data_IF_888611940678
#
_entry.id   IF_888611940678
#
_cell.length_a   1.000
_cell.length_b   1.000
_cell.length_c   1.000
_cell.angle_alpha   90.00
_cell.angle_beta   90.00
_cell.angle_gamma   90.00
#
_symmetry.space_group_name_H-M   'P 1'
#
loop_
_entity.id
_entity.type
_entity.pdbx_description
1 polymer ?
#
# COMPACT_ATOMS: atom_id res chain seq x y z
N UNK A 1 -13.39 17.81 14.17
CA UNK A 1 -13.12 16.71 13.72
C UNK A 1 -11.92 15.78 13.94
N UNK A 2 -11.65 14.66 13.79
CA UNK A 2 -10.30 13.80 13.89
C UNK A 2 -9.41 14.44 12.33
N UNK A 3 -8.28 15.14 11.95
CA UNK A 3 -8.02 15.49 11.24
C UNK A 3 -7.21 14.20 10.36
N UNK A 4 -8.39 13.69 9.66
CA UNK A 4 -7.60 12.40 8.83
C UNK A 4 -8.41 12.11 7.58
N UNK A 5 -8.04 11.37 6.88
CA UNK A 5 -9.35 10.73 5.80
C UNK A 5 -10.38 9.52 6.49
N UNK A 6 -11.54 9.87 5.76
CA UNK A 6 -12.61 9.57 7.12
C UNK A 6 -12.78 8.11 7.06
N UNK A 7 -12.53 7.06 6.79
CA UNK A 7 -11.96 5.44 6.53
C UNK A 7 -11.00 5.64 7.19
N UNK A 8 -10.34 6.02 8.00
CA UNK A 8 -8.95 5.74 8.44
C UNK A 8 -8.95 5.18 9.59
N UNK A 9 -8.62 4.34 10.27
CA UNK A 9 -8.41 3.29 11.61
C UNK A 9 -7.07 2.37 11.13
N UNK A 10 -6.92 2.15 12.32
CA UNK A 10 -5.39 1.09 12.70
C UNK A 10 -5.83 0.00 11.89
N UNK A 11 -4.72 -0.33 11.33
CA UNK A 11 -4.53 -1.89 10.44
C UNK A 11 -4.03 -3.21 11.72
N UNK A 12 -4.83 -4.23 11.63
CA UNK A 12 -4.98 -5.33 12.18
C UNK A 12 -3.46 -5.56 12.91
N UNK A 13 -3.18 -5.85 13.49
CA UNK A 13 -1.82 -6.37 13.65
C UNK A 13 -0.56 -7.23 12.86
N UNK A 14 -1.93 -7.79 12.16
CA UNK A 14 -1.55 -9.29 10.87
C UNK A 14 -0.47 -8.38 10.24
N UNK A 15 -0.84 -6.75 10.25
CA UNK A 15 -0.51 -6.03 8.82
C UNK A 15 0.43 -5.36 8.88
N UNK A 16 0.80 -5.14 10.14
CA UNK A 16 1.85 -4.59 11.03
C UNK A 16 3.53 -4.68 10.05
N UNK A 17 4.22 -3.48 9.57
CA UNK A 17 5.51 -3.46 8.83
C UNK A 17 6.64 -3.60 9.85
N UNK A 18 6.21 -2.36 10.60
CA UNK A 18 7.74 -2.45 11.24
C UNK A 18 8.33 -3.61 12.20
N UNK A 19 9.48 -3.62 12.15
CA UNK A 19 10.71 -4.43 12.52
C UNK A 19 10.22 -5.70 11.28
N UNK A 20 9.90 -5.64 9.97
CA UNK A 20 9.96 -6.19 9.10
C UNK A 20 10.73 -5.88 7.77
N UNK A 21 11.69 -6.96 7.06
CA UNK A 21 12.47 -6.48 6.25
C UNK A 21 11.66 -6.63 4.98
N UNK A 22 12.25 -5.66 3.56
CA UNK A 22 11.65 -6.04 2.33
C UNK A 22 10.56 -7.26 2.10
N UNK A 23 11.62 -7.86 1.84
CA UNK A 23 11.50 -9.29 1.24
C UNK A 23 9.97 -9.79 2.13
N UNK A 24 10.23 -9.67 3.70
CA UNK A 24 8.88 -9.95 4.13
C UNK A 24 7.83 -9.14 4.25
N UNK A 25 8.15 -7.89 3.92
CA UNK A 25 7.00 -7.33 3.79
C UNK A 25 6.13 -7.41 2.37
N UNK A 26 6.97 -7.69 1.43
CA UNK A 26 6.84 -7.82 -0.20
C UNK A 26 5.90 -9.27 -0.35
N UNK A 27 6.15 -10.30 0.76
CA UNK A 27 5.43 -12.02 0.59
C UNK A 27 4.18 -11.23 2.02
N UNK A 28 4.24 -10.60 2.15
CA UNK A 28 3.12 -10.13 2.98
C UNK A 28 2.22 -9.16 2.35
N UNK A 29 2.26 -8.51 1.95
CA UNK A 29 1.70 -7.98 0.39
C UNK A 29 0.64 -9.28 -0.58
N UNK A 30 1.28 -10.07 -1.13
CA UNK A 30 0.89 -11.12 -1.66
C UNK A 30 0.13 -12.04 -0.88
N UNK A 31 -0.03 -12.28 0.36
CA UNK A 31 -0.15 -13.36 1.36
C UNK A 31 -1.71 -13.02 1.41
N UNK A 32 -2.93 -13.55 0.86
CA UNK A 32 -4.11 -13.19 1.01
C UNK A 32 -4.80 -13.07 2.18
N UNK A 33 -3.80 -14.20 3.26
CA UNK A 33 -4.38 -14.19 4.54
C UNK A 33 -3.93 -13.18 5.31
N UNK A 34 -3.20 -12.17 4.86
CA UNK A 34 -2.58 -10.60 5.82
C UNK A 34 -2.71 -9.42 4.73
N UNK A 35 -3.69 -9.61 3.74
CA UNK A 35 -3.88 -8.29 3.18
C UNK A 35 -5.10 -8.23 2.42
N UNK A 36 -5.70 -8.61 3.24
CA UNK A 36 -7.88 -8.39 3.40
C UNK A 36 -8.01 -9.29 2.44
N UNK A 37 -7.52 -10.90 2.15
CA UNK A 37 -7.61 -11.48 0.95
C UNK A 37 -7.74 -11.02 -0.72
N UNK A 38 -7.14 -9.77 -0.85
CA UNK A 38 -7.06 -9.17 -2.15
C UNK A 38 -5.96 -10.49 -3.00
N UNK A 39 -6.50 -10.07 -4.41
CA UNK A 39 -5.48 -10.80 -4.80
C UNK A 39 -4.56 -9.48 -5.94
N UNK A 40 -3.49 -10.09 -6.50
CA UNK A 40 -2.72 -9.29 -6.94
C UNK A 40 -3.04 -7.52 -7.89
N UNK A 41 -4.23 -8.35 -8.80
CA UNK A 41 -4.72 -7.56 -9.52
C UNK A 41 -5.98 -6.55 -9.01
N UNK A 42 -5.96 -7.55 -7.45
CA UNK A 42 -7.12 -5.94 -6.62
C UNK A 42 -5.69 -4.77 -5.74
N UNK A 43 -4.94 -5.67 -5.66
CA UNK A 43 -3.59 -4.62 -4.98
C UNK A 43 -3.73 -4.10 -5.94
N UNK A 44 -3.27 -4.04 -7.09
CA UNK A 44 -3.05 -3.00 -8.27
C UNK A 44 -4.35 -1.62 -8.14
N UNK A 45 -5.57 -2.43 -8.11
CA UNK A 45 -6.42 -1.26 -8.73
C UNK A 45 -6.45 -0.73 -6.69
N UNK A 46 -6.49 -1.07 -5.91
CA UNK A 46 -6.09 -0.40 -4.25
C UNK A 46 -5.12 0.44 -4.38
N UNK A 47 -3.92 0.26 -4.46
CA UNK A 47 -3.25 1.26 -4.68
C UNK A 47 -3.27 2.40 -5.59
N UNK A 48 -3.88 2.22 -7.13
CA UNK A 48 -3.69 2.96 -7.94
C UNK A 48 -5.22 4.02 -7.36
N UNK A 49 -6.07 3.80 -6.73
CA UNK A 49 -7.30 4.05 -7.01
C UNK A 49 -8.29 4.58 -5.12
N UNK A 50 -7.62 3.64 -4.32
CA UNK A 50 -8.32 3.85 -3.04
C UNK A 50 -8.20 5.28 -2.55
N UNK A 51 -8.63 6.18 -1.79
CA UNK A 51 -8.93 7.24 -1.39
C UNK A 51 -8.08 7.70 -0.04
N UNK A 52 -8.03 6.09 0.81
CA UNK A 52 -7.33 6.25 1.97
C UNK A 52 -5.80 6.30 1.16
N UNK A 53 -5.42 5.50 0.58
CA UNK A 53 -3.99 5.24 -0.03
C UNK A 53 -3.46 6.60 -0.62
N UNK A 54 -4.74 7.16 -1.38
CA UNK A 54 -4.37 8.59 -2.20
C UNK A 54 -4.12 9.93 -1.28
N UNK A 55 -4.45 9.54 -0.13
CA UNK A 55 -4.39 10.26 1.29
C UNK A 55 -2.80 11.08 1.25
N UNK A 56 -1.79 9.57 0.98
CA UNK A 56 -0.63 9.79 0.79
C UNK A 56 0.04 11.02 -0.12
N UNK A 57 -0.43 11.67 -0.86
CA UNK A 57 -0.34 12.86 -1.99
C UNK A 57 -1.00 14.05 -1.37
N UNK A 58 -2.11 13.97 -1.09
CA UNK A 58 -3.44 15.01 -0.39
C UNK A 58 -3.09 15.19 1.24
N UNK A 59 -1.99 14.93 2.14
CA UNK A 59 -2.32 14.97 3.31
C UNK A 59 -2.93 16.04 4.15
N UNK A 60 -3.31 16.33 5.34
CA UNK A 60 -3.72 17.16 6.09
C UNK A 60 -2.76 18.34 6.36
N UNK A 61 -2.90 19.61 6.80
CA UNK A 61 -1.82 20.65 6.80
C UNK A 61 -0.78 20.48 7.82
N UNK A 62 0.58 20.39 7.30
CA UNK A 62 1.39 20.08 8.34
C UNK A 62 2.30 19.17 8.29
N UNK A 63 1.60 18.12 7.53
CA UNK A 63 2.61 16.29 6.52
C UNK A 63 2.94 16.90 5.33
N UNK A 64 4.07 16.18 5.06
CA UNK A 64 4.49 16.18 4.22
C UNK A 64 3.99 15.00 3.22
N UNK A 65 4.13 15.42 1.78
CA UNK A 65 3.71 14.56 0.85
C UNK A 65 4.45 13.20 -0.12
N UNK A 66 3.75 12.20 -0.06
CA UNK A 66 4.75 11.28 -0.69
C UNK A 66 5.56 11.09 -1.55
N UNK A 67 6.33 10.91 -2.25
CA UNK A 67 7.53 11.61 -3.55
C UNK A 67 6.20 10.72 -4.54
N UNK A 68 6.37 11.48 -6.07
CA UNK A 68 5.16 11.66 -6.74
C UNK A 68 3.90 11.59 -6.84
N UNK A 69 3.48 10.80 -7.60
CA UNK A 69 1.59 10.45 -7.44
C UNK A 69 1.48 9.28 -7.46
N UNK A 70 -0.01 8.94 -6.91
CA UNK A 70 -0.43 7.98 -6.68
C UNK A 70 -1.15 7.55 -7.73
N UNK A 71 -0.97 7.99 -9.03
CA UNK A 71 -1.04 7.38 -10.73
C UNK A 71 -0.18 6.39 -10.85
N UNK A 72 1.41 6.95 -10.66
CA UNK A 72 2.29 6.79 -10.79
C UNK A 72 2.91 5.50 -10.02
N UNK A 73 2.29 5.67 -8.42
CA UNK A 73 2.42 4.27 -7.71
C UNK A 73 1.79 3.19 -8.29
N UNK A 74 0.57 3.62 -8.69
CA UNK A 74 -0.48 2.17 -9.22
C UNK A 74 0.16 1.62 -10.56
N UNK A 75 0.90 2.56 -11.64
CA UNK A 75 1.72 1.75 -12.63
C UNK A 75 2.71 1.12 -12.32
N UNK A 76 3.62 1.60 -11.25
CA UNK A 76 5.11 0.87 -10.55
C UNK A 76 4.30 -0.57 -10.08
N UNK A 77 2.68 0.08 -9.14
CA UNK A 77 2.49 -1.89 -8.82
C UNK A 77 2.21 -2.66 -9.75
N UNK A 78 1.70 -2.46 -10.40
CA UNK A 78 0.90 -2.87 -12.17
C UNK A 78 2.54 -3.85 -12.86
N UNK A 79 3.59 -2.69 -12.75
CA UNK A 79 4.99 -2.92 -13.62
C UNK A 79 5.17 -4.33 -12.99
N UNK A 80 5.28 -4.28 -11.77
CA UNK A 80 5.85 -5.29 -10.52
C UNK A 80 5.47 -6.81 -10.99
N UNK A 81 3.99 -6.36 -10.72
CA UNK A 81 3.29 -7.75 -11.22
C UNK A 81 3.34 -8.36 -12.02
N UNK A 82 3.62 -7.53 -13.07
CA UNK A 82 4.16 -8.51 -14.53
C UNK A 82 4.99 -8.03 -14.74
N UNK A 83 5.85 -8.64 -13.67
CA UNK A 83 7.26 -9.08 -13.59
C UNK A 83 7.50 -10.06 -12.66
N UNK A 84 6.37 -10.44 -12.39
CA UNK A 84 6.31 -12.16 -11.57
C UNK A 84 6.45 -11.48 -10.21
N UNK A 85 5.36 -10.17 -9.75
CA UNK A 85 5.37 -9.52 -8.11
C UNK A 85 6.88 -10.75 -7.67
N UNK A 86 8.33 -10.26 -8.04
CA UNK A 86 9.11 -10.94 -7.17
C UNK A 86 9.11 -9.96 -6.19
N UNK A 87 10.00 -10.68 -4.99
CA UNK A 87 10.03 -9.93 -3.37
C UNK A 87 11.36 -10.00 -3.14
N UNK A 88 12.84 -9.20 -3.34
CA UNK A 88 13.93 -8.85 -3.10
C UNK A 88 13.94 -9.46 -1.77
N UNK A 89 15.42 -9.85 -2.08
CA UNK A 89 16.48 -10.58 -0.79
C UNK A 89 16.22 -9.71 0.48
N UNK A 90 15.82 -10.26 1.74
CA UNK A 90 15.99 -9.86 2.99
C UNK A 90 14.59 -9.35 3.08
#
# INVERSE_FOLDING_TARGET
SIPGHPEWHLAPRSMAWEGKTLGAICEQIKDRKRNGGKTLAQIAEHNAHDSLVGWGWNPGPGRQKAPGTQAEFGELTKAWIAAGAKCPAG
#
